data_IF_772372353646
#
_entry.id   IF_772372353646
#
_cell.length_a   1.000
_cell.length_b   1.000
_cell.length_c   1.000
_cell.angle_alpha   90.00
_cell.angle_beta   90.00
_cell.angle_gamma   90.00
#
_symmetry.space_group_name_H-M   'P 1'
#
loop_
_entity.id
_entity.type
_entity.pdbx_description
1 polymer ?
#
# COMPACT_ATOMS: atom_id res chain seq x y z
N UNK A 1 7.98 7.51 27.09
CA UNK A 1 7.40 7.94 26.11
C UNK A 1 7.99 9.29 25.42
N UNK A 2 8.49 9.48 24.28
CA UNK A 2 9.06 10.96 23.89
C UNK A 2 7.98 11.75 23.55
N UNK A 3 7.97 13.00 24.23
CA UNK A 3 7.20 13.72 23.35
C UNK A 3 8.08 14.92 22.92
N UNK A 4 7.53 15.17 21.63
CA UNK A 4 8.28 16.29 20.45
C UNK A 4 7.05 17.50 20.47
N UNK A 5 7.75 18.41 20.79
CA UNK A 5 6.98 19.64 19.84
C UNK A 5 7.31 20.44 19.19
N UNK A 6 6.73 20.89 17.81
CA UNK A 6 6.66 20.95 16.77
C UNK A 6 5.77 22.37 17.11
N UNK A 7 5.93 23.33 15.56
CA UNK A 7 5.54 25.03 15.51
C UNK A 7 5.10 24.24 13.79
N UNK A 8 3.27 24.96 14.14
CA UNK A 8 3.01 24.73 12.46
C UNK A 8 1.76 25.56 12.80
N UNK A 9 1.72 25.97 11.30
CA UNK A 9 0.87 27.18 11.27
C UNK A 9 -0.58 26.90 11.83
N UNK A 10 -1.39 27.88 11.95
CA UNK A 10 -2.89 27.88 12.05
C UNK A 10 -3.57 26.97 10.82
N UNK A 11 -3.60 26.82 9.89
CA UNK A 11 -3.91 26.32 8.38
C UNK A 11 -3.58 24.84 8.77
N UNK A 12 -2.75 24.24 8.50
CA UNK A 12 -1.96 23.18 9.11
C UNK A 12 -2.30 22.16 10.22
N UNK A 13 -2.81 23.28 11.27
CA UNK A 13 -2.99 22.68 12.52
C UNK A 13 -4.76 22.53 11.93
N UNK A 14 -5.54 23.37 11.54
CA UNK A 14 -6.82 22.97 11.15
C UNK A 14 -7.07 21.95 10.26
N UNK A 15 -6.31 21.57 9.15
CA UNK A 15 -5.84 20.42 8.09
C UNK A 15 -5.96 18.81 9.25
N UNK A 16 -4.97 19.38 10.28
CA UNK A 16 -4.99 17.74 10.96
C UNK A 16 -6.00 17.64 12.10
N UNK A 17 -6.59 18.68 12.63
CA UNK A 17 -7.32 18.79 13.76
C UNK A 17 -8.90 18.22 12.79
N UNK A 18 -8.79 18.68 11.51
CA UNK A 18 -10.67 17.83 10.91
C UNK A 18 -10.74 16.24 10.60
N UNK A 19 -9.29 15.99 10.53
CA UNK A 19 -8.81 14.80 10.07
C UNK A 19 -8.95 13.72 11.38
N UNK A 20 -9.07 14.42 12.78
CA UNK A 20 -9.33 13.76 13.89
C UNK A 20 -10.44 12.71 14.05
N UNK A 21 -10.26 11.55 14.72
CA UNK A 21 -11.53 10.54 14.58
C UNK A 21 -11.45 10.39 16.22
N UNK A 22 -12.79 10.82 16.71
CA UNK A 22 -13.18 10.20 17.92
C UNK A 22 -12.10 10.94 18.71
N UNK A 23 -11.36 10.01 20.20
CA UNK A 23 -10.57 9.95 20.63
C UNK A 23 -8.83 9.75 20.27
N UNK A 24 -9.05 9.73 19.18
CA UNK A 24 -7.72 9.86 18.58
C UNK A 24 -6.74 10.87 18.85
N UNK A 25 -5.50 10.83 19.04
CA UNK A 25 -4.79 11.56 19.57
C UNK A 25 -3.91 11.78 17.78
N UNK A 26 -3.36 12.92 18.34
CA UNK A 26 -2.84 13.90 17.24
C UNK A 26 -1.55 13.02 16.39
N UNK A 27 -0.76 12.33 16.92
CA UNK A 27 0.11 11.73 16.49
C UNK A 27 0.08 9.89 16.00
N UNK A 28 -1.62 10.02 15.86
CA UNK A 28 -2.00 8.62 15.24
C UNK A 28 -2.43 9.38 13.75
N UNK A 29 -3.36 10.95 14.23
CA UNK A 29 -3.58 11.15 12.62
C UNK A 29 -2.52 11.33 11.74
N UNK A 30 -0.94 11.98 12.37
CA UNK A 30 -0.19 12.23 11.65
C UNK A 30 0.55 11.20 10.57
N UNK A 31 0.76 9.90 11.73
CA UNK A 31 1.49 8.65 11.34
C UNK A 31 -0.20 8.56 10.01
N UNK A 32 -1.35 8.32 10.27
CA UNK A 32 -2.20 7.93 9.19
C UNK A 32 -2.01 8.34 7.99
N UNK A 33 -1.83 9.84 7.90
CA UNK A 33 -1.89 10.94 6.76
C UNK A 33 -0.32 10.79 6.16
N UNK A 34 0.48 10.44 7.05
CA UNK A 34 2.03 9.90 6.54
C UNK A 34 2.49 8.97 6.37
N UNK A 35 1.74 7.58 6.29
CA UNK A 35 2.22 5.75 6.23
C UNK A 35 2.01 6.23 5.07
N UNK A 36 3.13 5.52 4.47
CA UNK A 36 3.53 5.21 2.93
C UNK A 36 2.23 4.43 2.80
N UNK A 37 1.48 4.46 1.46
CA UNK A 37 0.35 3.17 1.10
C UNK A 37 0.89 1.98 0.87
N UNK A 38 0.38 1.44 1.20
CA UNK A 38 0.56 -0.34 1.50
C UNK A 38 -0.37 -1.48 0.74
N UNK A 39 -1.30 -0.66 -0.07
CA UNK A 39 -1.93 -1.17 -0.93
C UNK A 39 -1.44 -1.95 -2.55
N UNK A 40 -2.02 -3.42 -2.47
CA UNK A 40 -1.79 -3.59 -3.82
C UNK A 40 -1.69 -3.03 -4.74
N UNK A 41 -2.59 -2.05 -5.12
CA UNK A 41 -3.47 -1.39 -5.66
C UNK A 41 -1.68 0.16 -5.94
N UNK A 42 -1.63 0.56 -5.10
CA UNK A 42 -0.70 1.44 -4.70
C UNK A 42 0.76 1.55 -5.48
N UNK A 43 1.03 -0.09 -4.92
CA UNK A 43 1.99 -0.96 -5.77
C UNK A 43 1.90 -0.83 -7.03
N UNK A 44 0.94 -1.34 -7.54
CA UNK A 44 0.53 -1.63 -8.62
C UNK A 44 1.13 -0.25 -10.03
N UNK A 45 0.65 1.19 -9.23
CA UNK A 45 0.53 2.23 -9.96
C UNK A 45 1.90 3.06 -9.68
N UNK A 46 2.67 1.87 -9.15
CA UNK A 46 4.15 2.34 -8.83
C UNK A 46 5.13 1.20 -9.62
N UNK A 47 4.78 0.14 -9.98
CA UNK A 47 5.36 -0.50 -10.66
C UNK A 47 6.22 -0.05 -12.55
N UNK A 48 5.02 1.14 -12.85
CA UNK A 48 5.71 1.72 -13.97
C UNK A 48 7.19 2.34 -14.09
N UNK A 49 7.29 2.88 -12.39
CA UNK A 49 8.51 3.68 -12.24
C UNK A 49 9.47 2.64 -11.32
N UNK A 50 9.66 1.58 -11.50
CA UNK A 50 10.89 0.48 -11.29
C UNK A 50 11.43 0.26 -12.66
N UNK A 51 12.72 0.36 -12.48
CA UNK A 51 13.31 -0.67 -13.64
C UNK A 51 13.92 -1.95 -12.24
N UNK A 52 13.43 -2.98 -12.99
CA UNK A 52 13.89 -4.19 -12.46
C UNK A 52 15.05 -4.44 -13.87
N UNK A 53 16.19 -4.64 -12.70
CA UNK A 53 17.13 -5.90 -13.54
C UNK A 53 16.61 -7.06 -14.43
N UNK A 54 16.97 -7.45 -15.46
CA UNK A 54 16.90 -8.61 -16.28
C UNK A 54 16.79 -9.85 -15.45
N UNK A 55 18.33 -9.95 -14.62
CA UNK A 55 17.58 -11.46 -13.87
C UNK A 55 16.63 -11.56 -13.08
N UNK A 56 16.11 -10.54 -12.07
CA UNK A 56 14.94 -10.44 -11.41
C UNK A 56 13.47 -10.63 -12.13
N UNK A 57 13.78 -10.44 -14.05
CA UNK A 57 12.61 -10.26 -14.70
C UNK A 57 12.96 -12.22 -14.83
N UNK A 58 13.83 -12.56 -14.85
CA UNK A 58 14.08 -14.32 -15.35
C UNK A 58 13.63 -15.33 -14.05
N UNK A 59 14.05 -14.61 -12.79
CA UNK A 59 13.51 -15.26 -11.74
C UNK A 59 11.92 -15.48 -11.49
N UNK A 60 11.18 -13.98 -12.12
CA UNK A 60 9.82 -13.89 -11.57
C UNK A 60 9.16 -15.15 -12.81
N UNK A 61 9.69 -15.24 -14.57
CA UNK A 61 9.19 -15.91 -15.20
C UNK A 61 9.43 -17.29 -14.65
N UNK A 62 10.52 -17.70 -14.05
CA UNK A 62 10.75 -19.31 -14.01
C UNK A 62 9.40 -19.55 -12.70
N UNK A 63 9.67 -18.84 -11.75
CA UNK A 63 8.52 -18.42 -10.53
C UNK A 63 7.15 -18.97 -11.03
N UNK A 64 6.84 -18.07 -12.05
CA UNK A 64 5.16 -17.82 -12.47
C UNK A 64 5.20 -19.40 -13.45
N UNK A 65 6.09 -20.33 -14.38
CA UNK A 65 5.95 -21.16 -14.77
C UNK A 65 6.05 -22.00 -13.69
N UNK A 66 6.73 -22.13 -13.23
CA UNK A 66 6.29 -23.53 -11.98
C UNK A 66 5.13 -23.73 -11.29
N UNK A 67 4.35 -22.49 -11.16
CA UNK A 67 3.29 -21.90 -10.49
C UNK A 67 2.11 -23.00 -11.47
N UNK A 68 2.68 -23.57 -12.57
CA UNK A 68 1.56 -24.24 -13.42
C UNK A 68 1.98 -25.61 -12.98
N UNK A 69 2.67 -25.78 -12.35
CA UNK A 69 2.64 -27.41 -11.85
C UNK A 69 2.25 -27.86 -10.32
N UNK A 70 2.25 -26.59 -9.15
CA UNK A 70 1.53 -26.29 -8.54
C UNK A 70 0.51 -25.03 -8.28
N UNK A 71 -0.81 -25.20 -8.77
CA UNK A 71 -1.76 -23.68 -9.07
C UNK A 71 -2.19 -24.11 -7.58
N UNK A 72 -1.91 -22.47 -6.90
CA UNK A 72 -2.02 -22.08 -5.87
C UNK A 72 -3.58 -22.55 -5.75
N UNK A 73 -3.89 -22.87 -4.62
CA UNK A 73 -5.41 -23.55 -3.99
C UNK A 73 -6.10 -22.57 -3.33
N UNK A 74 -6.57 -21.82 -4.80
CA UNK A 74 -7.12 -20.56 -5.19
C UNK A 74 -8.52 -21.10 -5.30
N UNK A 75 -9.69 -20.85 -4.78
CA UNK A 75 -11.32 -21.95 -5.48
C UNK A 75 -11.02 -21.19 -6.71
N UNK A 76 -11.60 -22.09 -7.42
CA UNK A 76 -11.88 -21.78 -9.43
C UNK A 76 -12.71 -20.24 -9.09
N UNK A 77 -12.07 -19.32 -9.82
CA UNK A 77 -12.89 -18.27 -9.81
C UNK A 77 -14.07 -19.00 -10.72
N UNK A 78 -15.24 -18.98 -10.45
CA UNK A 78 -16.43 -19.06 -11.19
C UNK A 78 -16.08 -18.33 -12.98
N UNK A 79 -16.42 -18.85 -13.78
CA UNK A 79 -16.38 -18.56 -14.92
C UNK A 79 -17.76 -18.42 -15.26
N UNK A 80 -18.06 -17.34 -14.68
CA UNK A 80 -19.52 -16.49 -15.27
C UNK A 80 -18.96 -15.91 -15.69
N UNK A 81 -18.22 -15.84 -16.70
CA UNK A 81 -19.23 -14.94 -18.27
C UNK A 81 -20.65 -14.83 -18.57
N UNK A 82 -21.50 -13.73 -17.45
CA UNK A 82 -22.55 -13.59 -18.19
C UNK A 82 -22.42 -12.33 -18.96
N UNK A 83 -23.04 -12.51 -20.19
CA UNK A 83 -23.51 -11.91 -21.56
C UNK A 83 -24.07 -10.13 -20.45
#
# INVERSE_FOLDING_TARGET
>A
MAVKTITIDMEAYGLLAAQKRGNESFSRVIKRRLAPERTAAALLARLPELALADDTLDEIDRRVAARRESPACSPALDDKGEK
#
